data_IF_083167581637
#
_entry.id   IF_083167581637
#
_cell.length_a   1.000
_cell.length_b   1.000
_cell.length_c   1.000
_cell.angle_alpha   90.00
_cell.angle_beta   90.00
_cell.angle_gamma   90.00
#
_symmetry.space_group_name_H-M   'P 1'
#
loop_
_entity.id
_entity.type
_entity.pdbx_description
1 polymer ?
#
# COMPACT_ATOMS: atom_id res chain seq x y z
N UNK A 1 15.30 21.45 10.36
CA UNK A 1 15.12 20.16 10.48
C UNK A 1 15.08 19.40 11.66
N UNK A 2 16.10 19.25 12.75
CA UNK A 2 15.83 18.02 13.51
C UNK A 2 14.74 18.43 14.37
N UNK A 3 15.04 19.75 15.21
CA UNK A 3 13.86 20.70 15.63
C UNK A 3 12.28 20.18 15.02
N UNK A 4 11.79 20.21 14.09
CA UNK A 4 10.78 20.38 13.44
C UNK A 4 10.11 18.37 13.10
N UNK A 5 11.55 17.74 13.21
CA UNK A 5 11.26 16.16 13.39
C UNK A 5 10.72 15.74 14.69
N UNK A 6 11.55 16.93 16.04
CA UNK A 6 11.38 16.29 16.81
C UNK A 6 9.81 16.78 17.54
N UNK A 7 9.03 18.22 16.74
CA UNK A 7 7.92 18.65 17.38
C UNK A 7 6.98 17.27 16.73
N UNK A 8 7.49 16.74 15.38
CA UNK A 8 6.34 15.90 15.02
C UNK A 8 6.66 14.81 15.30
N UNK A 9 7.74 14.24 15.98
CA UNK A 9 7.62 13.03 16.79
C UNK A 9 6.95 12.67 18.12
N UNK A 10 7.00 13.83 18.80
CA UNK A 10 6.28 14.31 20.40
C UNK A 10 4.43 14.61 19.92
N UNK A 11 3.91 15.23 18.32
CA UNK A 11 2.97 15.38 18.23
C UNK A 11 2.06 13.32 17.95
N UNK A 12 3.26 13.03 17.03
CA UNK A 12 2.74 11.61 16.84
C UNK A 12 2.63 10.53 18.15
N UNK A 13 3.65 10.70 18.71
CA UNK A 13 3.53 9.89 19.74
C UNK A 13 2.90 10.39 21.00
N UNK A 14 2.21 11.71 21.06
CA UNK A 14 1.07 12.18 21.98
C UNK A 14 0.03 11.57 21.34
N UNK A 15 -0.39 11.50 20.28
CA UNK A 15 -1.65 10.98 19.26
C UNK A 15 -1.68 9.02 19.93
N UNK A 16 -0.61 8.69 19.50
CA UNK A 16 -0.73 7.11 19.32
C UNK A 16 -1.03 6.82 20.91
N UNK A 17 -0.52 7.54 21.88
CA UNK A 17 -0.48 6.90 23.28
C UNK A 17 -2.29 7.46 23.91
N UNK A 18 -2.47 8.43 23.04
CA UNK A 18 -4.09 8.79 23.24
C UNK A 18 -4.59 7.83 22.76
N UNK A 19 -4.70 6.95 21.86
CA UNK A 19 -5.26 6.00 21.53
C UNK A 19 -4.87 4.67 21.87
N UNK A 20 -3.84 4.69 22.37
CA UNK A 20 -3.15 2.86 23.63
C UNK A 20 -4.14 3.09 24.29
N UNK A 21 -4.16 4.42 25.11
CA UNK A 21 -5.12 5.02 26.30
C UNK A 21 -6.68 4.81 26.28
N UNK A 22 -7.23 4.23 24.99
CA UNK A 22 -8.69 4.30 24.43
C UNK A 22 -9.34 5.98 25.05
N UNK A 23 -8.40 7.05 25.00
CA UNK A 23 -8.82 8.27 25.59
C UNK A 23 -9.44 8.92 23.84
N UNK A 24 -8.39 8.36 22.58
CA UNK A 24 -9.69 8.97 21.32
C UNK A 24 -10.41 7.54 21.00
N UNK A 25 -11.92 8.56 20.66
CA UNK A 25 -12.04 6.74 20.27
C UNK A 25 -12.19 6.28 18.79
N UNK A 26 -12.28 4.95 19.11
CA UNK A 26 -11.91 4.27 17.64
C UNK A 26 -13.04 3.79 17.80
N UNK A 27 -14.01 3.66 16.70
CA UNK A 27 -14.55 3.17 15.74
C UNK A 27 -15.07 2.08 14.71
N UNK A 28 -15.77 0.65 15.41
CA UNK A 28 -15.54 -0.52 14.62
C UNK A 28 -17.32 -0.29 13.68
N UNK A 29 -16.69 -1.24 12.33
CA UNK A 29 -17.72 -1.47 11.57
C UNK A 29 -18.30 -3.07 11.59
N UNK A 30 -19.60 -2.95 12.21
CA UNK A 30 -19.86 -4.40 12.99
C UNK A 30 -20.21 -5.28 11.31
N UNK A 31 -19.90 -6.60 11.82
CA UNK A 31 -20.20 -7.90 10.65
C UNK A 31 -19.15 -7.58 9.41
N UNK A 32 -18.09 -6.44 9.21
CA UNK A 32 -17.16 -6.49 8.57
C UNK A 32 -15.71 -6.76 8.63
N UNK A 33 -15.23 -8.00 8.14
CA UNK A 33 -13.34 -7.75 8.58
C UNK A 33 -12.83 -6.85 8.29
N UNK A 34 -12.04 -5.95 8.92
CA UNK A 34 -11.25 -5.02 8.25
C UNK A 34 -9.77 -5.36 7.87
N UNK A 35 -9.36 -5.51 6.81
CA UNK A 35 -7.54 -5.81 6.62
C UNK A 35 -6.98 -4.44 5.67
N UNK A 36 -5.99 -3.49 6.85
CA UNK A 36 -5.35 -2.56 6.44
C UNK A 36 -3.85 -2.97 6.09
N UNK A 37 -3.54 -2.76 4.78
CA UNK A 37 -2.28 -2.63 3.79
C UNK A 37 -1.34 -1.23 3.98
N UNK A 38 -0.30 -1.36 5.03
CA UNK A 38 -0.33 -0.12 5.11
C UNK A 38 1.68 -0.02 5.27
N UNK A 39 2.02 0.90 5.81
CA UNK A 39 3.36 1.26 5.97
C UNK A 39 3.93 2.28 6.52
N UNK A 40 4.94 2.09 7.64
CA UNK A 40 5.52 3.40 8.73
C UNK A 40 6.40 4.35 8.10
N UNK A 41 7.03 4.08 6.65
CA UNK A 41 7.67 4.98 5.98
C UNK A 41 6.88 5.73 4.80
N UNK A 42 7.10 6.89 4.73
CA UNK A 42 7.23 7.48 3.21
C UNK A 42 7.39 6.97 2.44
N UNK A 43 6.91 6.87 0.81
CA UNK A 43 7.69 6.22 -0.22
C UNK A 43 6.45 5.21 -0.40
N UNK A 44 7.11 4.52 -2.09
CA UNK A 44 6.81 3.83 -2.73
C UNK A 44 7.15 2.15 -2.45
N UNK A 45 6.31 1.46 -1.19
CA UNK A 45 6.72 0.48 -0.49
C UNK A 45 5.97 -0.49 -0.61
N UNK A 46 5.34 -0.68 -2.21
CA UNK A 46 5.01 -1.34 -2.82
C UNK A 46 2.97 -2.27 -2.41
N UNK A 47 2.90 -0.84 -1.87
CA UNK A 47 1.04 -0.92 -1.10
C UNK A 47 0.14 -0.93 -2.39
N UNK A 48 0.30 -0.64 -3.68
CA UNK A 48 -0.49 -0.84 -4.79
C UNK A 48 -0.80 -2.30 -5.05
N UNK A 49 0.55 -2.69 -5.39
CA UNK A 49 0.38 -4.21 -5.36
C UNK A 49 -0.34 -5.28 -4.73
N UNK A 50 0.12 -4.56 -3.70
CA UNK A 50 -0.25 -5.58 -2.22
C UNK A 50 -1.58 -5.73 -1.98
N UNK A 51 -1.87 -4.68 -2.26
CA UNK A 51 -3.49 -4.19 -1.92
C UNK A 51 -4.06 -5.18 -3.17
N UNK A 52 -4.44 -5.13 -4.29
CA UNK A 52 -4.56 -6.00 -5.40
C UNK A 52 -4.23 -7.47 -5.20
N UNK A 53 -3.31 -8.09 -4.82
CA UNK A 53 -2.49 -9.31 -4.53
C UNK A 53 -4.14 -9.96 -3.16
N UNK A 54 -4.02 -9.07 -2.10
CA UNK A 54 -4.54 -9.41 -1.06
C UNK A 54 -6.22 -9.94 -1.82
N UNK A 55 -6.45 -8.42 -2.21
CA UNK A 55 -8.06 -8.42 -2.76
C UNK A 55 -8.45 -10.11 -3.59
N UNK A 56 -7.25 -10.04 -4.62
CA UNK A 56 -7.79 -11.30 -5.58
C UNK A 56 -7.54 -12.49 -4.96
N UNK A 57 -6.91 -12.95 -3.60
CA UNK A 57 -6.63 -13.45 -3.08
C UNK A 57 -7.66 -13.93 -1.90
N UNK A 58 -8.49 -12.98 -1.54
CA UNK A 58 -9.85 -12.86 -0.66
C UNK A 58 -10.48 -13.11 -1.45
N UNK A 59 -11.05 -12.84 -2.70
CA UNK A 59 -12.17 -13.15 -4.11
C UNK A 59 -11.94 -14.85 -3.91
N UNK A 60 -10.77 -15.24 -4.22
CA UNK A 60 -10.58 -17.13 -4.86
C UNK A 60 -10.76 -17.49 -3.02
N UNK A 61 -11.12 -17.03 -2.25
CA UNK A 61 -11.71 -17.27 -1.03
C UNK A 61 -13.20 -17.47 -0.67
N UNK A 62 -13.82 -16.77 -1.69
CA UNK A 62 -15.25 -16.42 -1.98
C UNK A 62 -15.49 -15.21 -1.00
N UNK A 63 -14.71 -14.43 -0.60
CA UNK A 63 -15.11 -13.11 0.46
C UNK A 63 -16.04 -12.08 -0.71
N UNK A 64 -16.67 -11.25 0.13
CA UNK A 64 -17.31 -10.28 -0.97
C UNK A 64 -16.15 -8.84 -0.02
N UNK A 65 -15.68 -8.66 -1.19
CA UNK A 65 -14.65 -7.64 -1.00
C UNK A 65 -14.49 -6.32 -1.59
N UNK A 66 -14.28 -4.97 -0.69
CA UNK A 66 -14.32 -3.66 -1.10
C UNK A 66 -13.07 -3.35 -0.92
N UNK A 67 -12.27 -2.34 -2.01
CA UNK A 67 -11.10 -1.59 -1.34
C UNK A 67 -11.90 0.48 -1.20
N UNK A 68 -11.49 0.58 0.49
CA UNK A 68 -11.32 1.69 1.30
C UNK A 68 -9.90 2.28 1.20
N UNK A 69 -9.45 3.75 0.55
CA UNK A 69 -8.62 4.49 0.33
C UNK A 69 -8.45 5.82 0.34
N UNK A 70 -7.79 6.45 1.05
CA UNK A 70 -7.76 8.31 1.02
C UNK A 70 -8.08 9.01 -0.04
N UNK A 71 -8.04 8.39 -1.48
CA UNK A 71 -7.54 9.24 -2.30
C UNK A 71 -6.51 10.21 -1.91
N UNK A 72 -5.57 10.20 -1.85
CA UNK A 72 -4.44 10.99 -1.63
C UNK A 72 -4.36 11.75 -3.20
N UNK A 73 -4.34 13.58 -3.22
CA UNK A 73 -4.13 14.57 -4.10
C UNK A 73 -5.45 14.28 -4.90
N UNK A 74 -6.62 13.79 -4.89
CA UNK A 74 -8.36 13.61 -5.38
C UNK A 74 -8.73 14.67 -5.11
N UNK A 75 -9.25 15.31 -5.70
CA UNK A 75 -10.17 16.27 -5.71
C UNK A 75 -11.44 15.97 -6.08
N UNK A 76 -12.45 15.83 -4.82
CA UNK A 76 -13.70 15.05 -4.94
C UNK A 76 -14.31 16.04 -4.47
N UNK A 77 -15.81 16.27 -4.55
CA UNK A 77 -16.84 17.24 -4.27
C UNK A 77 -17.76 16.61 -3.09
N UNK A 78 -17.51 14.74 -3.01
CA UNK A 78 -18.58 14.60 -2.39
C UNK A 78 -17.65 13.11 -1.33
N UNK A 79 -17.99 12.65 -0.38
CA UNK A 79 -17.47 11.97 0.58
C UNK A 79 -18.48 11.56 1.59
N UNK A 80 -18.28 10.23 1.12
CA UNK A 80 -17.78 8.88 0.29
C UNK A 80 -17.80 9.00 -1.16
N UNK A 81 -16.63 8.78 -2.32
CA UNK A 81 -16.95 8.86 -3.71
C UNK A 81 -16.87 7.54 -3.80
N UNK A 82 -18.04 7.03 -4.43
CA UNK A 82 -17.66 5.79 -5.12
C UNK A 82 -16.93 6.03 -6.57
N UNK A 83 -15.55 5.18 -6.59
CA UNK A 83 -14.81 5.11 -7.94
C UNK A 83 -15.34 3.81 -8.80
N UNK A 84 -15.46 3.09 -8.44
CA UNK A 84 -16.17 1.71 -8.62
C UNK A 84 -17.07 0.85 -8.00
N UNK A 85 -17.98 -0.06 -8.89
CA UNK A 85 -18.42 -1.08 -8.13
C UNK A 85 -17.74 -2.10 -8.26
N UNK A 86 -16.71 -2.47 -9.24
CA UNK A 86 -16.33 -3.49 -9.89
C UNK A 86 -16.74 -3.85 -11.33
N UNK A 87 -17.60 -3.24 -12.10
CA UNK A 87 -17.48 -3.31 -13.44
C UNK A 87 -17.61 -2.33 -13.71
N UNK A 88 -18.23 -0.85 -13.50
CA UNK A 88 -17.91 0.31 -13.91
C UNK A 88 -17.51 1.18 -13.47
N UNK A 89 -16.66 2.15 -13.76
CA UNK A 89 -15.79 3.11 -13.31
C UNK A 89 -16.08 4.52 -13.07
N UNK A 90 -16.66 5.46 -11.83
CA UNK A 90 -17.30 6.49 -11.96
C UNK A 90 -17.23 7.85 -11.73
N UNK A 91 -15.78 7.59 -12.12
CA UNK A 91 -15.03 8.54 -10.69
C UNK A 91 -13.45 8.62 -11.67
N UNK A 92 -12.99 10.09 -11.91
CA UNK A 92 -11.60 10.09 -12.54
C UNK A 92 -10.41 9.91 -11.45
N UNK A 93 -9.76 9.82 -12.47
CA UNK A 93 -7.80 9.35 -11.83
C UNK A 93 -8.18 10.84 -10.52
N UNK A 94 -8.45 12.65 -11.50
CA UNK A 94 -8.41 13.94 -10.73
C UNK A 94 -9.38 13.80 -9.50
N UNK A 95 -10.15 13.04 -9.78
CA UNK A 95 -11.24 13.03 -8.62
C UNK A 95 -11.17 12.11 -7.31
N UNK A 96 -10.92 10.70 -7.49
CA UNK A 96 -10.49 10.18 -6.80
C UNK A 96 -8.90 10.28 -6.11
N UNK A 97 -7.88 10.50 -6.74
CA UNK A 97 -6.79 10.09 -6.79
C UNK A 97 -5.73 8.74 -7.99
N UNK A 98 -4.52 8.80 -7.71
CA UNK A 98 -4.11 7.49 -9.00
C UNK A 98 -4.56 6.03 -8.19
N UNK A 99 -4.00 6.24 -7.63
CA UNK A 99 -4.18 4.73 -6.62
C UNK A 99 -5.44 4.01 -6.47
N UNK A 100 -6.27 5.29 -6.10
CA UNK A 100 -8.31 4.57 -6.14
C UNK A 100 -8.40 3.99 -7.40
N UNK A 101 -8.00 4.72 -8.61
CA UNK A 101 -8.38 4.66 -10.06
C UNK A 101 -7.24 3.68 -10.66
N UNK A 102 -6.48 3.38 -10.05
CA UNK A 102 -5.11 2.07 -10.55
C UNK A 102 -5.99 0.95 -10.04
N UNK A 103 -6.81 1.04 -8.62
CA UNK A 103 -7.63 -0.53 -8.27
C UNK A 103 -9.01 -0.55 -9.28
N UNK A 104 -9.12 0.94 -9.79
CA UNK A 104 -10.23 0.32 -9.83
C UNK A 104 -10.13 -0.39 -11.43
N UNK A 105 -9.54 0.32 -12.48
CA UNK A 105 -8.81 -0.59 -13.41
C UNK A 105 -8.53 -2.08 -13.34
N UNK A 106 -7.90 -2.23 -12.44
CA UNK A 106 -7.47 -3.31 -11.83
C UNK A 106 -7.80 -4.91 -11.05
N UNK A 107 -9.26 -4.10 -10.76
CA UNK A 107 -10.20 -5.18 -9.54
C UNK A 107 -11.40 -4.77 -10.18
N UNK A 108 -12.07 -6.09 -9.76
CA UNK A 108 -13.56 -6.19 -10.18
C UNK A 108 -14.19 -5.73 -8.44
N UNK A 109 -14.02 -5.15 -7.63
CA UNK A 109 -14.67 -5.05 -6.92
C UNK A 109 -15.16 -3.38 -6.44
N UNK A 110 -15.71 -3.04 -5.24
CA UNK A 110 -16.22 -1.91 -5.15
C UNK A 110 -15.22 -1.00 -4.53
N UNK A 111 -14.60 0.08 -5.32
CA UNK A 111 -13.28 1.02 -4.97
C UNK A 111 -14.31 2.26 -4.24
N UNK A 112 -13.74 2.27 -2.96
CA UNK A 112 -14.56 3.58 -2.49
C UNK A 112 -13.51 4.35 -1.64
N UNK A 113 -13.47 6.08 -2.11
CA UNK A 113 -12.60 6.81 -1.19
C UNK A 113 -13.42 7.68 -0.34
N UNK A 114 -12.56 7.73 0.98
CA UNK A 114 -12.97 8.64 1.66
C UNK A 114 -11.88 9.14 2.73
N UNK A 115 -12.09 10.54 2.69
CA UNK A 115 -11.09 11.10 3.61
C UNK A 115 -11.05 9.95 5.56
N UNK A 116 -12.73 9.82 5.53
CA UNK A 116 -12.97 9.52 7.16
C UNK A 116 -12.94 7.75 6.77
N UNK A 117 -12.33 7.50 6.53
CA UNK A 117 -12.28 5.38 6.17
C UNK A 117 -13.75 4.88 7.11
N UNK A 118 -13.93 5.13 8.43
CA UNK A 118 -15.14 4.59 8.45
C UNK A 118 -16.41 5.11 8.00
N UNK A 119 -16.32 5.79 7.58
CA UNK A 119 -17.88 6.34 6.41
C UNK A 119 -17.67 5.29 4.97
N UNK A 120 -16.19 5.88 4.51
CA UNK A 120 -16.01 4.78 3.45
C UNK A 120 -16.38 3.54 3.81
N UNK A 121 -16.15 2.87 4.96
CA UNK A 121 -16.46 1.22 5.12
C UNK A 121 -17.69 1.05 5.16
N UNK A 122 -18.63 1.98 5.72
CA UNK A 122 -19.80 1.90 6.26
C UNK A 122 -21.04 2.08 4.99
N UNK A 123 -20.22 3.43 4.06
CA UNK A 123 -20.64 3.01 2.71
C UNK A 123 -20.52 1.66 2.00
N UNK A 124 -18.97 0.93 1.95
CA UNK A 124 -19.37 0.13 1.14
C UNK A 124 -19.99 -1.05 1.39
N UNK A 125 -20.22 -1.34 3.14
CA UNK A 125 -20.98 -1.81 3.46
C UNK A 125 -22.34 -2.26 3.01
N UNK A 126 -23.17 -0.93 3.22
CA UNK A 126 -24.56 -0.68 3.05
C UNK A 126 -24.89 -0.86 1.19
N UNK A 127 -24.18 -0.44 0.89
CA UNK A 127 -24.24 -0.46 -0.78
C UNK A 127 -23.99 -1.86 -1.60
N UNK A 128 -22.94 -2.28 -1.02
CA UNK A 128 -22.55 -3.30 -1.90
C UNK A 128 -22.51 -4.99 -0.69
N UNK A 129 -22.85 -4.45 0.42
CA UNK A 129 -23.03 -6.06 1.39
C UNK A 129 -21.83 -6.73 1.68
N UNK A 130 -20.78 -5.96 1.46
CA UNK A 130 -19.29 -6.57 1.96
C UNK A 130 -19.04 -7.55 2.92
N UNK A 131 -18.53 -8.28 3.11
CA UNK A 131 -18.15 -9.38 4.70
C UNK A 131 -16.37 -8.79 4.77
N UNK A 132 -15.23 -7.99 4.09
CA UNK A 132 -14.21 -8.09 3.74
C UNK A 132 -13.84 -6.49 3.19
N UNK A 133 -13.18 -5.96 3.99
CA UNK A 133 -12.89 -4.58 3.84
C UNK A 133 -11.28 -4.20 3.47
N UNK A 134 -10.57 -3.96 2.64
CA UNK A 134 -9.23 -3.91 2.72
C UNK A 134 -8.99 -2.19 2.38
N UNK A 135 -8.14 -1.84 3.95
CA UNK A 135 -7.96 -0.43 3.42
C UNK A 135 -6.61 -0.41 2.96
N UNK A 136 -6.55 0.39 1.92
CA UNK A 136 -5.16 1.03 1.33
C UNK A 136 -4.51 2.33 1.75
N UNK A 137 -3.24 2.25 2.32
CA UNK A 137 -2.53 3.25 3.25
C UNK A 137 -3.29 3.92 4.65
N UNK A 138 -3.92 2.55 5.28
CA UNK A 138 -4.63 2.90 6.75
C UNK A 138 -3.75 3.21 7.80
N UNK A 139 -2.66 2.54 8.26
CA UNK A 139 -2.13 2.35 8.91
C UNK A 139 -2.06 3.44 10.39
N UNK A 140 -1.73 4.78 9.93
CA UNK A 140 -2.02 6.01 10.37
C UNK A 140 -3.15 6.20 10.59
N UNK A 141 -4.43 5.79 10.38
CA UNK A 141 -5.63 6.05 10.85
C UNK A 141 -6.33 5.25 11.40
N UNK A 142 -6.03 5.69 12.80
CA UNK A 142 -6.63 4.95 14.36
C UNK A 142 -7.75 4.96 14.76
N UNK A 143 -8.59 6.00 14.16
CA UNK A 143 -10.14 6.13 13.99
C UNK A 143 -10.82 5.26 14.11
N UNK A 144 -10.25 4.10 13.22
CA UNK A 144 -10.95 2.72 12.83
C UNK A 144 -10.39 1.47 13.36
N UNK A 145 -11.19 1.10 13.91
CA UNK A 145 -10.46 -0.34 13.98
C UNK A 145 -10.88 -1.39 13.31
N UNK A 146 -9.61 -2.08 12.96
CA UNK A 146 -8.82 -3.27 11.75
C UNK A 146 -8.44 -4.61 12.31
N UNK A 147 -9.12 -5.26 12.28
CA UNK A 147 -8.96 -6.47 12.54
C UNK A 147 -7.58 -7.24 12.75
N UNK A 148 -6.75 -6.99 11.34
CA UNK A 148 -5.60 -6.98 10.85
C UNK A 148 -5.11 -5.87 10.55
N UNK A 149 -3.72 -5.78 10.85
CA UNK A 149 -3.05 -4.58 9.98
C UNK A 149 -1.42 -5.17 9.11
N UNK A 150 -1.56 -5.19 8.16
CA UNK A 150 0.20 -5.72 7.34
C UNK A 150 0.99 -4.59 7.01
N UNK A 151 1.81 -4.44 8.22
CA UNK A 151 2.50 -3.38 7.27
C UNK A 151 3.79 -4.34 6.46
N UNK A 152 3.94 -2.78 5.33
CA UNK A 152 5.04 -3.36 4.33
C UNK A 152 5.97 -2.85 4.84
N UNK A 153 7.40 -3.60 4.66
CA UNK A 153 8.52 -3.01 4.82
C UNK A 153 9.59 -3.02 3.84
N UNK A 154 9.95 -1.91 2.70
CA UNK A 154 10.72 -1.84 2.23
C UNK A 154 12.48 -2.30 1.86
N UNK A 155 12.66 -3.15 1.44
CA UNK A 155 13.98 -3.64 1.86
C UNK A 155 15.03 -2.45 1.33
N UNK A 156 14.79 -2.35 1.13
CA UNK A 156 15.99 -0.86 0.16
C UNK A 156 15.91 0.63 1.24
N UNK A 157 15.10 0.51 2.22
CA UNK A 157 14.49 1.27 3.39
C UNK A 157 14.42 0.67 4.31
N UNK A 158 14.66 -0.59 5.25
CA UNK A 158 13.10 -0.55 5.89
C UNK A 158 12.94 -0.21 7.43
N UNK A 159 13.92 1.17 7.59
CA UNK A 159 13.74 1.35 8.55
C UNK A 159 13.53 2.94 8.76
N UNK A 160 13.53 4.15 7.58
CA UNK A 160 13.02 5.55 7.05
C UNK A 160 14.45 5.95 7.31
N UNK A 161 15.59 5.57 7.59
CA UNK A 161 16.68 6.18 8.07
C UNK A 161 16.77 6.54 9.44
N UNK A 162 15.51 5.64 10.08
CA UNK A 162 15.81 5.77 11.56
C UNK A 162 15.12 7.61 11.97
N UNK A 163 14.82 7.77 11.30
CA UNK A 163 14.03 9.41 11.84
C UNK A 163 12.70 9.71 11.16
N UNK A 164 11.98 10.15 12.52
CA UNK A 164 10.47 11.01 11.58
C UNK A 164 10.67 11.89 10.74
N UNK A 165 9.94 11.99 9.93
CA UNK A 165 9.69 13.38 8.98
C UNK A 165 10.06 14.47 10.11
N UNK A 166 10.25 15.99 9.51
CA UNK A 166 10.79 16.04 7.81
C UNK A 166 12.58 15.71 7.89
N UNK A 167 13.19 15.10 8.95
CA UNK A 167 14.55 14.58 8.83
C UNK A 167 14.83 13.81 8.46
N UNK A 168 13.61 12.14 8.53
CA UNK A 168 13.88 10.89 8.12
C UNK A 168 12.29 10.66 6.99
N UNK A 169 12.23 9.33 7.48
CA UNK A 169 11.23 8.66 5.84
C UNK A 169 10.41 8.19 7.38
N UNK A 170 10.19 7.87 8.23
CA UNK A 170 9.41 7.46 9.61
C UNK A 170 8.14 8.59 9.36
N UNK A 171 6.85 7.75 9.22
CA UNK A 171 5.38 9.23 9.40
C UNK A 171 5.10 8.74 10.84
N UNK A 172 5.57 7.87 12.17
CA UNK A 172 5.44 7.83 13.13
C UNK A 172 7.12 7.06 13.64
N UNK A 173 6.98 6.90 15.45
CA UNK A 173 8.23 6.01 15.89
C UNK A 173 8.34 4.38 15.04
N UNK A 174 9.06 4.15 14.83
CA UNK A 174 9.22 2.59 14.09
C UNK A 174 8.52 2.13 15.21
N UNK A 175 9.09 1.96 16.44
CA UNK A 175 9.23 0.96 16.98
C UNK A 175 7.56 0.53 18.45
N UNK A 176 7.55 1.71 18.17
CA UNK A 176 5.64 1.96 18.81
C UNK A 176 4.90 1.20 17.75
N UNK A 177 4.97 2.63 16.69
CA UNK A 177 4.48 1.50 14.72
C UNK A 177 4.09 0.23 14.77
N UNK A 178 5.33 -0.35 14.82
CA UNK A 178 5.57 -1.60 14.31
C UNK A 178 4.85 -2.45 15.67
N UNK A 179 4.53 -2.22 16.69
CA UNK A 179 4.21 -3.17 17.98
C UNK A 179 2.26 -3.21 17.27
N UNK A 180 2.11 -2.89 16.65
CA UNK A 180 0.55 -2.77 16.00
C UNK A 180 0.24 -3.68 15.00
N UNK A 181 1.02 -3.43 14.27
CA UNK A 181 1.16 -4.74 13.12
C UNK A 181 0.72 -6.11 13.68
N UNK A 182 0.11 -6.66 13.00
CA UNK A 182 -0.50 -8.00 13.03
C UNK A 182 0.46 -8.90 12.36
N UNK A 183 1.44 -8.18 11.24
CA UNK A 183 2.06 -8.73 10.41
C UNK A 183 2.88 -8.41 9.69
N UNK A 184 4.33 -8.48 9.41
CA UNK A 184 4.73 -7.91 7.92
C UNK A 184 5.32 -8.68 6.29
N UNK A 185 5.31 -7.98 5.61
CA UNK A 185 5.70 -7.99 4.22
C UNK A 185 7.27 -7.56 4.05
N UNK A 186 8.08 -7.89 3.70
CA UNK A 186 9.29 -7.25 2.99
C UNK A 186 9.29 -7.24 1.60
N UNK A 187 9.39 -6.08 1.00
CA UNK A 187 9.18 -5.77 -0.16
C UNK A 187 9.97 -5.61 -0.91
N UNK A 188 10.52 -5.56 -2.22
CA UNK A 188 11.54 -5.30 -3.26
C UNK A 188 12.96 -6.02 -2.50
N UNK A 189 12.80 -7.46 -2.23
CA UNK A 189 13.51 -8.53 -1.31
C UNK A 189 14.72 -8.48 -2.45
N UNK A 190 14.01 -8.29 -4.06
CA UNK A 190 15.08 -8.71 -4.94
C UNK A 190 16.09 -7.72 -5.31
N UNK A 191 15.84 -6.35 -4.79
CA UNK A 191 16.53 -5.42 -4.67
C UNK A 191 17.86 -5.17 -3.73
N UNK A 192 18.04 -6.27 -2.65
CA UNK A 192 18.87 -6.46 -1.69
C UNK A 192 19.59 -7.47 -1.63
N UNK A 193 20.49 -8.07 -1.19
CA UNK A 193 21.19 -8.77 -0.92
C UNK A 193 20.06 -9.84 0.16
N UNK A 194 20.33 -11.27 0.08
CA UNK A 194 19.41 -12.35 0.94
C UNK A 194 20.17 -12.04 2.20
N UNK A 195 21.04 -11.54 2.91
CA UNK A 195 21.89 -11.04 4.00
C UNK A 195 21.04 -10.37 4.79
N UNK A 196 20.85 -9.19 3.69
CA UNK A 196 20.16 -8.02 3.71
C UNK A 196 18.64 -8.01 4.25
N UNK A 197 17.96 -8.98 3.72
CA UNK A 197 16.31 -9.73 3.79
C UNK A 197 16.43 -10.12 4.82
N UNK A 198 17.34 -10.81 5.60
CA UNK A 198 17.29 -12.20 6.47
C UNK A 198 17.64 -11.30 7.60
N UNK A 199 18.72 -10.07 7.45
CA UNK A 199 18.66 -9.32 8.97
C UNK A 199 17.46 -8.74 9.15
N UNK A 200 16.66 -7.95 8.11
CA UNK A 200 15.41 -7.77 8.61
C UNK A 200 14.60 -8.44 9.11
N UNK A 201 14.61 -9.75 8.42
CA UNK A 201 13.44 -10.40 9.09
C UNK A 201 13.57 -11.06 10.60
N UNK A 202 15.39 -11.61 10.73
CA UNK A 202 15.46 -11.77 12.01
C UNK A 202 14.72 -10.63 13.57
N UNK A 203 15.28 -9.33 12.94
CA UNK A 203 14.93 -8.05 13.52
C UNK A 203 13.62 -8.00 13.61
N UNK A 204 12.70 -8.17 12.96
CA UNK A 204 11.15 -7.77 13.11
C UNK A 204 11.00 -9.25 13.72
N UNK A 205 11.33 -10.23 13.44
CA UNK A 205 10.77 -11.63 14.19
C UNK A 205 11.14 -11.39 15.66
N UNK A 206 12.70 -11.27 16.19
CA UNK A 206 13.07 -11.22 17.51
C UNK A 206 12.88 -10.20 18.13
N UNK A 207 12.42 -9.19 17.61
CA UNK A 207 12.35 -8.17 18.58
C UNK A 207 10.64 -7.80 18.74
N UNK A 208 10.12 -7.98 17.79
CA UNK A 208 8.71 -7.31 17.91
C UNK A 208 7.59 -8.80 17.45
N UNK A 209 8.41 -10.48 17.69
CA UNK A 209 7.44 -11.30 17.62
C UNK A 209 6.36 -11.53 16.47
N UNK A 210 6.90 -10.90 15.48
CA UNK A 210 5.43 -11.30 14.48
C UNK A 210 5.67 -11.68 13.57
N UNK A 211 5.11 -12.14 12.49
CA UNK A 211 5.32 -13.23 11.12
C UNK A 211 5.60 -12.11 10.16
N UNK A 212 6.74 -12.52 9.15
CA UNK A 212 7.21 -11.89 8.36
C UNK A 212 7.34 -12.60 7.19
N UNK A 213 6.27 -12.29 6.36
CA UNK A 213 6.94 -12.85 4.76
C UNK A 213 7.60 -12.15 3.95
N UNK A 214 8.23 -12.79 2.69
CA UNK A 214 9.14 -11.96 2.09
C UNK A 214 8.09 -11.80 0.44
N UNK A 215 7.97 -10.69 0.18
CA UNK A 215 7.73 -10.33 -1.40
C UNK A 215 8.38 -10.00 -2.44
N UNK A 216 8.85 -10.22 -3.75
CA UNK A 216 9.74 -9.78 -4.79
C UNK A 216 7.93 -9.03 -5.59
N UNK A 217 8.87 -8.31 -6.33
CA UNK A 217 8.10 -7.40 -7.97
C UNK A 217 8.39 -8.61 -8.52
N UNK A 218 7.61 -8.86 -9.97
CA UNK A 218 7.86 -9.59 -10.80
C UNK A 218 6.95 -8.86 -11.80
N UNK A 219 7.39 -8.94 -13.01
CA UNK A 219 6.85 -9.17 -14.05
C UNK A 219 5.64 -10.04 -14.74
N UNK A 220 4.60 -10.21 -14.59
CA UNK A 220 3.81 -10.80 -15.06
C UNK A 220 3.25 -11.30 -16.96
N UNK A 221 3.79 -10.00 -17.77
CA UNK A 221 3.16 -9.59 -18.74
C UNK A 221 3.65 -8.18 -18.89
N UNK A 222 3.39 -7.97 -20.43
CA UNK A 222 3.89 -6.97 -21.65
C UNK A 222 2.31 -6.74 -22.30
N UNK A 223 2.26 -5.51 -21.50
CA UNK A 223 0.48 -4.88 -21.58
C UNK A 223 0.74 -3.65 -22.99
N UNK A 224 0.12 -3.37 -24.31
CA UNK A 224 0.27 -2.18 -24.57
C UNK A 224 -0.42 -1.41 -24.26
N UNK A 225 -1.13 -0.24 -24.51
CA UNK A 225 -2.05 0.82 -23.98
C UNK A 225 -3.73 0.39 -24.23
N UNK A 226 -3.65 -0.77 -25.32
CA UNK A 226 -4.81 -1.00 -25.44
C UNK A 226 -5.68 -2.28 -24.60
N UNK A 227 -4.35 -2.59 -23.49
CA UNK A 227 -4.28 -4.00 -22.72
C UNK A 227 -3.99 -5.26 -23.08
N UNK A 228 -3.75 -4.77 -24.07
CA UNK A 228 -3.56 -6.51 -24.45
C UNK A 228 -1.82 -7.10 -24.32
N UNK A 229 -2.06 -8.12 -24.04
CA UNK A 229 -0.91 -8.47 -23.03
C UNK A 229 0.00 -9.88 -24.46
N UNK A 230 1.51 -9.49 -23.85
CA UNK A 230 2.47 -10.22 -24.77
C UNK A 230 2.88 -10.69 -23.81
N UNK A 231 3.84 -12.31 -24.27
CA UNK A 231 4.56 -13.07 -22.86
C UNK A 231 5.94 -12.17 -23.17
N UNK A 232 6.36 -11.89 -21.95
CA UNK A 232 7.87 -11.57 -21.57
C UNK A 232 9.27 -11.72 -22.17
N UNK A 233 9.19 -12.93 -23.06
CA UNK A 233 9.74 -12.95 -23.91
C UNK A 233 9.93 -12.31 -25.32
N UNK A 234 8.79 -11.81 -25.69
CA UNK A 234 8.46 -10.85 -26.38
C UNK A 234 9.63 -9.91 -26.98
N UNK A 235 10.02 -9.36 -25.82
CA UNK A 235 10.97 -8.15 -25.62
C UNK A 235 12.56 -8.62 -25.56
N UNK A 236 12.43 -10.13 -25.64
CA UNK A 236 14.24 -10.59 -25.76
C UNK A 236 14.63 -10.60 -26.91
N UNK A 237 15.69 -9.97 -26.93
CA UNK A 237 16.69 -8.97 -27.84
C UNK A 237 15.80 -7.94 -28.94
N UNK A 238 14.69 -7.35 -28.89
CA UNK A 238 14.36 -6.67 -29.61
C UNK A 238 15.09 -4.83 -29.21
N UNK A 239 15.18 -3.89 -30.06
CA UNK A 239 15.44 -2.30 -29.48
C UNK A 239 14.38 -2.32 -28.91
N UNK A 240 14.74 -1.41 -27.93
CA UNK A 240 13.81 -0.85 -27.08
C UNK A 240 14.23 0.48 -26.41
N UNK A 241 13.68 1.60 -26.58
CA UNK A 241 13.55 2.90 -25.54
C UNK A 241 12.54 3.24 -24.30
N UNK A 242 13.36 3.16 -23.17
CA UNK A 242 12.57 3.23 -22.00
C UNK A 242 12.23 4.47 -21.69
N UNK A 243 10.80 4.90 -21.47
CA UNK A 243 10.24 5.88 -20.67
C UNK A 243 9.74 5.95 -19.48
N UNK A 244 9.86 6.57 -18.94
CA UNK A 244 8.90 6.23 -17.56
C UNK A 244 8.71 7.67 -16.87
N UNK A 245 7.66 8.01 -16.12
CA UNK A 245 7.35 8.74 -15.16
C UNK A 245 6.94 9.11 -14.07
N UNK A 246 7.94 7.73 -13.39
CA UNK A 246 7.95 7.21 -11.81
C UNK A 246 9.00 7.75 -11.26
N UNK A 247 8.55 7.84 -9.53
CA UNK A 247 9.46 8.29 -8.76
C UNK A 247 11.04 7.74 -8.59
N UNK A 248 11.00 6.34 -8.90
CA UNK A 248 12.81 5.88 -9.01
C UNK A 248 12.78 5.47 -10.05
N UNK A 249 13.13 5.86 -11.81
CA UNK A 249 13.49 5.13 -12.84
C UNK A 249 13.86 3.52 -12.77
N UNK A 250 15.19 4.06 -12.13
CA UNK A 250 16.23 3.21 -12.13
C UNK A 250 15.43 1.65 -12.04
N UNK A 251 14.61 1.47 -10.98
CA UNK A 251 13.94 0.22 -10.75
C UNK A 251 13.15 -0.66 -11.83
N UNK A 252 12.42 0.58 -12.78
CA UNK A 252 11.86 -0.01 -14.04
C UNK A 252 13.16 -0.07 -14.92
N UNK A 253 13.91 0.44 -15.38
CA UNK A 253 15.14 0.07 -16.17
C UNK A 253 15.17 -1.37 -15.96
N UNK A 254 16.08 -1.59 -13.95
CA UNK A 254 16.70 -2.95 -14.06
C UNK A 254 15.65 -4.24 -14.28
N UNK A 255 14.63 -3.67 -14.07
CA UNK A 255 13.30 -4.70 -14.42
C UNK A 255 13.08 -5.21 -15.87
N UNK A 256 13.39 -4.12 -16.90
CA UNK A 256 13.55 -4.41 -18.13
C UNK A 256 14.79 -4.96 -18.79
N UNK A 257 15.92 -4.78 -18.21
CA UNK A 257 17.28 -4.88 -18.74
C UNK A 257 16.83 -6.43 -18.45
N UNK A 258 16.38 -7.35 -17.50
CA UNK A 258 16.05 -8.74 -16.34
C UNK A 258 15.38 -9.18 -17.88
N UNK A 259 15.04 -8.18 -18.63
CA UNK A 259 14.17 -9.41 -19.80
C UNK A 259 15.11 -9.32 -21.24
N UNK A 260 15.99 -9.26 -20.89
CA UNK A 260 17.08 -9.21 -21.81
C UNK A 260 16.43 -8.68 -23.51
N UNK A 261 16.52 -7.66 -23.48
CA UNK A 261 16.19 -6.62 -24.46
C UNK A 261 17.80 -5.89 -25.20
N UNK A 262 17.62 -5.16 -26.29
CA UNK A 262 18.79 -4.42 -26.57
C UNK A 262 18.17 -2.59 -26.21
N UNK A 263 18.60 -2.54 -25.18
CA UNK A 263 17.96 -1.19 -24.86
C UNK A 263 19.38 0.39 -25.71
N UNK A 264 18.48 1.10 -26.37
CA UNK A 264 18.86 2.04 -26.72
C UNK A 264 19.29 3.34 -25.73
N UNK A 265 20.53 3.90 -25.71
CA UNK A 265 20.65 4.89 -24.29
C UNK A 265 20.76 6.17 -25.37
N UNK A 266 19.95 7.11 -25.09
CA UNK A 266 20.25 8.23 -25.63
C UNK A 266 21.68 9.05 -24.15
#
# INVERSE_FOLDING_TARGET
MRILAYIYYLITSLRNFLYDKRILPIRRVEGVEIICIGNITVGGTGKTPAVQYFVKRLQKMGRKVAVVSRGYRGKRKREPLLVSDGYEIFATARESGDEPFIHALNLKVPIVVSSNRYKGCMFAKKHFGVDTIVLDDGFQHRKLYRDRDIVLIDATNPFGWGEVLPKGMLREDFKKGARRASEFIITKSDLVSEREVERIKKYLKKKLGKEVSIAKHGVTSLCDLKGNQKPLFWVKGKRVLLFSGLANPLNFEKTVISLEPYILKE
#
